data_IF_214179323189
#
_entry.id   IF_214179323189
#
_cell.length_a   1.000
_cell.length_b   1.000
_cell.length_c   1.000
_cell.angle_alpha   90.00
_cell.angle_beta   90.00
_cell.angle_gamma   90.00
#
_symmetry.space_group_name_H-M   'P 1'
#
loop_
_entity.id
_entity.type
_entity.pdbx_description
1 polymer ?
#
# COMPACT_ATOMS: atom_id res chain seq x y z
N UNK A 1 1.93 -15.92 -10.99
CA UNK A 1 0.90 -15.66 -10.28
C UNK A 1 0.26 -15.01 -9.42
N UNK A 2 -0.37 -14.60 -8.93
CA UNK A 2 -1.38 -14.52 -7.98
C UNK A 2 -1.21 -15.36 -6.48
N UNK A 3 -1.19 -15.14 -5.30
CA UNK A 3 -1.59 -16.03 -4.07
C UNK A 3 -2.67 -15.17 -3.31
N UNK A 4 -3.35 -16.24 -3.02
CA UNK A 4 -4.71 -15.95 -1.64
C UNK A 4 -3.83 -15.96 -0.08
N UNK A 5 -3.91 -14.85 0.29
CA UNK A 5 -3.35 -14.73 2.16
C UNK A 5 -5.41 -14.67 2.60
N UNK A 6 -5.39 -15.31 3.77
CA UNK A 6 -6.67 -16.29 4.07
C UNK A 6 -6.83 -15.28 5.33
N UNK A 7 -5.67 -15.63 5.97
CA UNK A 7 -5.20 -14.92 7.67
C UNK A 7 -4.74 -13.47 7.51
N UNK A 8 -5.04 -12.57 8.48
CA UNK A 8 -4.85 -11.05 8.91
C UNK A 8 -3.01 -11.52 9.51
N UNK A 9 -3.20 -12.58 10.08
CA UNK A 9 -1.16 -12.88 10.90
C UNK A 9 -0.59 -12.52 9.57
N UNK A 10 -0.21 -13.60 8.71
CA UNK A 10 -0.16 -14.17 7.51
C UNK A 10 0.42 -12.78 6.68
N UNK A 11 -0.90 -11.73 6.59
CA UNK A 11 -0.66 -10.56 5.96
C UNK A 11 -0.04 -9.66 6.32
N UNK A 12 0.24 -9.70 7.83
CA UNK A 12 0.96 -8.93 8.36
C UNK A 12 2.59 -9.33 8.38
N UNK A 13 2.60 -10.69 8.68
CA UNK A 13 3.83 -11.12 9.01
C UNK A 13 4.80 -10.94 6.93
N UNK A 14 3.58 -11.30 5.95
CA UNK A 14 4.25 -10.81 4.63
C UNK A 14 4.35 -9.69 4.18
N UNK A 15 3.29 -8.36 4.62
CA UNK A 15 3.66 -6.77 5.04
C UNK A 15 5.10 -6.52 5.75
N UNK A 16 5.41 -6.94 6.57
CA UNK A 16 7.10 -6.73 6.85
C UNK A 16 8.26 -7.11 6.28
N UNK A 17 7.95 -8.57 5.64
CA UNK A 17 9.00 -8.86 5.49
C UNK A 17 10.05 -7.88 4.36
N UNK A 18 11.46 -7.92 4.35
CA UNK A 18 12.09 -7.23 3.14
C UNK A 18 11.75 -7.37 1.71
N UNK A 19 11.02 -8.05 1.35
CA UNK A 19 10.86 -8.06 -0.18
C UNK A 19 9.71 -7.32 -0.31
N UNK A 20 8.99 -6.68 0.34
CA UNK A 20 7.53 -6.28 0.21
C UNK A 20 7.61 -5.07 -0.48
N UNK A 21 7.56 -4.92 -1.48
CA UNK A 21 7.87 -3.15 -1.77
C UNK A 21 6.76 -2.39 -1.86
N UNK A 22 5.17 -2.68 -2.00
CA UNK A 22 4.49 -1.88 -2.00
C UNK A 22 3.36 -2.49 -1.54
N UNK A 23 2.14 -1.87 -0.82
CA UNK A 23 0.70 -2.35 -0.30
C UNK A 23 -0.08 -1.64 -1.70
N UNK A 24 -0.99 -2.34 -2.16
CA UNK A 24 -1.93 -0.98 -3.17
C UNK A 24 -3.25 -1.61 -2.19
N UNK A 25 -3.96 -0.97 -2.13
CA UNK A 25 -5.45 -0.97 -0.82
C UNK A 25 -5.99 -0.69 -2.21
N UNK A 26 -6.94 -1.45 -2.82
CA UNK A 26 -8.40 -1.73 -3.18
C UNK A 26 -9.80 -1.39 -3.06
N UNK A 27 -10.46 -0.84 -2.90
CA UNK A 27 -11.51 -0.66 -2.10
C UNK A 27 -12.90 -0.74 -3.35
N UNK A 28 -13.72 -2.00 -3.24
CA UNK A 28 -14.33 -2.23 -3.98
C UNK A 28 -16.31 -2.01 -3.19
N UNK A 29 -16.83 -2.29 -3.73
CA UNK A 29 -18.56 -1.81 -3.04
C UNK A 29 -18.81 -2.80 -1.87
N UNK A 30 -18.56 -4.15 -1.56
CA UNK A 30 -18.51 -4.54 -1.18
C UNK A 30 -17.41 -5.71 -0.13
N UNK A 31 -16.21 -5.41 -1.07
CA UNK A 31 -15.04 -5.45 -0.09
C UNK A 31 -13.60 -4.77 -0.33
N UNK A 32 -12.50 -4.98 0.82
CA UNK A 32 -11.64 -4.07 0.44
C UNK A 32 -10.41 -5.47 0.53
N UNK A 33 -9.44 -4.79 -0.86
CA UNK A 33 -7.95 -6.04 -1.32
C UNK A 33 -6.85 -5.28 -1.08
N UNK A 34 -6.54 -6.09 -0.09
CA UNK A 34 -4.90 -5.46 0.63
C UNK A 34 -4.12 -6.52 -0.71
N UNK A 35 -3.54 -5.63 -1.56
CA UNK A 35 -2.28 -6.30 -2.14
C UNK A 35 -0.77 -5.58 -2.19
N UNK A 36 -0.47 -7.11 -1.76
CA UNK A 36 1.29 -6.85 -1.58
C UNK A 36 1.78 -6.79 -2.63
N UNK A 37 2.54 -6.37 -2.67
CA UNK A 37 3.67 -6.93 -3.87
C UNK A 37 4.90 -7.24 -3.41
N UNK A 38 5.32 -8.14 -3.43
CA UNK A 38 6.56 -9.02 -3.47
C UNK A 38 7.49 -9.04 -4.65
N UNK A 39 8.37 -9.62 -4.71
CA UNK A 39 9.84 -9.75 -5.81
C UNK A 39 9.07 -10.95 -6.56
N UNK A 40 8.73 -11.88 -6.15
CA UNK A 40 8.19 -13.17 -7.00
C UNK A 40 6.43 -13.02 -7.10
N UNK A 41 5.79 -12.50 -6.13
CA UNK A 41 4.18 -12.97 -6.11
C UNK A 41 3.58 -11.51 -6.00
N UNK A 42 2.41 -11.89 -6.08
CA UNK A 42 1.36 -10.22 -5.68
C UNK A 42 0.31 -11.17 -4.47
N UNK A 43 0.59 -10.66 -3.27
CA UNK A 43 -0.28 -11.86 -2.27
C UNK A 43 -1.51 -10.53 -1.66
N UNK A 44 -2.72 -11.20 -2.00
CA UNK A 44 -4.06 -10.34 -1.89
C UNK A 44 -4.86 -11.16 -0.60
N UNK A 45 -5.03 -10.30 0.03
CA UNK A 45 -6.07 -10.04 1.61
C UNK A 45 -7.58 -9.97 1.17
N UNK A 46 -8.34 -10.46 1.20
CA UNK A 46 -9.72 -10.17 0.98
C UNK A 46 -10.29 -9.75 2.01
N UNK A 47 -10.86 -8.29 2.59
CA UNK A 47 -11.64 -8.17 3.81
C UNK A 47 -13.16 -7.81 3.43
N UNK A 48 -14.20 -8.24 3.53
CA UNK A 48 -15.28 -7.47 4.22
C UNK A 48 -16.18 -6.62 4.96
N UNK A 49 -15.28 -6.98 5.78
CA UNK A 49 -15.50 -5.67 7.15
C UNK A 49 -15.13 -4.89 6.89
N UNK A 50 -15.68 -3.24 6.48
CA UNK A 50 -15.07 -1.91 6.13
C UNK A 50 -14.68 -1.65 7.41
N UNK A 51 -14.88 -2.00 8.68
CA UNK A 51 -13.88 -1.33 9.76
C UNK A 51 -12.85 -1.99 10.16
N UNK A 52 -12.50 -3.31 10.00
CA UNK A 52 -11.66 -4.36 10.04
C UNK A 52 -11.16 -4.01 9.18
N UNK A 53 -11.16 -3.52 8.02
CA UNK A 53 -10.18 -2.92 6.79
C UNK A 53 -9.35 -1.21 7.62
N UNK A 54 -10.83 -0.76 7.97
CA UNK A 54 -9.62 0.38 8.07
C UNK A 54 -8.22 0.53 9.33
N UNK A 55 -8.93 -0.50 10.25
CA UNK A 55 -7.73 -0.65 11.59
C UNK A 55 -6.66 -1.45 10.86
N UNK A 56 -7.10 -2.14 10.03
CA UNK A 56 -5.71 -2.82 9.43
C UNK A 56 -4.88 -2.08 8.13
N UNK A 57 -5.77 -0.85 7.96
CA UNK A 57 -4.74 0.32 7.03
C UNK A 57 -4.22 1.16 8.41
N UNK A 58 -4.61 1.49 9.74
CA UNK A 58 -3.99 1.77 10.21
C UNK A 58 -2.37 1.29 11.22
N UNK A 59 -3.22 -0.25 11.07
CA UNK A 59 -1.53 -0.24 11.65
C UNK A 59 -0.82 -0.97 10.62
N UNK A 60 -0.97 -0.55 9.51
CA UNK A 60 0.07 -0.55 8.85
C UNK A 60 1.42 0.11 9.07
N UNK A 61 2.66 -0.10 8.93
CA UNK A 61 4.09 1.14 9.51
C UNK A 61 3.57 1.81 8.62
N UNK A 62 3.99 3.13 9.21
CA UNK A 62 3.85 4.49 7.82
C UNK A 62 5.68 4.64 7.55
N UNK A 63 6.33 4.34 6.16
CA UNK A 63 7.03 3.95 5.60
C UNK A 63 7.12 2.99 4.55
N UNK A 64 6.40 2.17 4.32
CA UNK A 64 6.16 1.29 2.95
C UNK A 64 4.97 1.92 2.17
N UNK A 65 5.81 2.15 0.87
CA UNK A 65 4.72 3.37 -0.14
C UNK A 65 3.44 2.39 0.14
N UNK A 66 2.42 2.82 0.18
CA UNK A 66 0.77 2.88 0.53
C UNK A 66 0.17 3.54 -1.23
N UNK A 67 -0.15 2.76 -1.92
CA UNK A 67 -0.46 3.34 -2.85
C UNK A 67 -1.88 2.85 -3.16
N UNK A 68 -3.32 3.75 -3.00
CA UNK A 68 -4.30 3.91 -2.91
C UNK A 68 -3.93 4.47 -4.32
N UNK A 69 -5.30 3.89 -5.43
CA UNK A 69 -5.38 3.88 -6.39
C UNK A 69 -5.85 5.57 -7.43
N UNK A 70 -5.89 6.05 -6.06
CA UNK A 70 -6.76 7.77 -6.11
C UNK A 70 -5.18 8.74 -7.03
N UNK A 71 -4.35 8.31 -6.69
CA UNK A 71 -3.02 8.57 -7.21
C UNK A 71 -2.29 8.65 -8.22
N UNK A 72 -2.87 7.83 -8.95
CA UNK A 72 -2.01 7.56 -10.57
C UNK A 72 -2.66 8.62 -11.18
N UNK A 73 -2.03 9.78 -11.41
CA UNK A 73 -2.25 11.17 -12.04
C UNK A 73 -0.84 11.95 -11.39
N UNK A 74 -0.02 12.45 -12.63
CA UNK A 74 1.04 13.32 -12.40
C UNK A 74 2.36 12.35 -11.81
N UNK A 75 3.69 11.55 -12.37
CA UNK A 75 4.31 12.38 -13.31
C UNK A 75 4.41 11.41 -14.67
N UNK A 76 4.07 11.82 -15.57
CA UNK A 76 4.51 11.22 -17.33
C UNK A 76 5.31 12.68 -17.69
N UNK A 77 6.22 13.05 -16.93
CA UNK A 77 7.05 13.84 -17.99
C UNK A 77 7.62 13.17 -19.59
N UNK A 78 6.20 14.02 -20.15
CA UNK A 78 6.70 13.64 -21.52
C UNK A 78 7.60 14.75 -22.39
N UNK A 79 8.36 15.62 -21.66
CA UNK A 79 10.04 16.43 -21.97
C UNK A 79 10.36 16.29 -20.65
N UNK A 80 11.70 15.73 -20.88
CA UNK A 80 13.22 15.77 -20.06
C UNK A 80 13.31 15.61 -18.53
N UNK A 81 14.54 15.11 -18.53
CA UNK A 81 14.85 14.99 -17.15
C UNK A 81 15.16 16.34 -16.10
N UNK A 82 13.62 16.81 -15.15
CA UNK A 82 14.05 17.97 -14.51
C UNK A 82 14.32 17.08 -13.20
N UNK A 83 15.45 17.32 -12.84
CA UNK A 83 16.09 17.01 -11.13
C UNK A 83 15.33 18.33 -10.47
N UNK A 84 14.70 18.34 -9.60
CA UNK A 84 14.03 18.74 -8.37
C UNK A 84 14.20 18.36 -7.12
N UNK A 85 15.21 19.48 -6.54
CA UNK A 85 16.36 19.10 -5.89
C UNK A 85 15.05 19.12 -4.54
N UNK A 86 16.14 18.43 -3.44
CA UNK A 86 15.80 18.10 -2.04
C UNK A 86 15.26 18.98 -1.16
N UNK A 87 13.84 19.32 -1.06
CA UNK A 87 13.51 20.06 0.28
C UNK A 87 12.60 19.17 1.41
N UNK A 88 13.55 19.09 2.51
CA UNK A 88 12.27 18.68 3.49
C UNK A 88 11.06 19.50 3.81
N UNK A 89 10.18 18.98 3.99
CA UNK A 89 8.98 19.35 4.83
C UNK A 89 8.93 18.59 5.96
N UNK A 90 9.26 19.48 7.28
CA UNK A 90 9.19 19.25 8.48
C UNK A 90 7.20 19.08 9.23
N UNK A 91 6.69 18.12 9.54
CA UNK A 91 5.87 18.46 10.15
C UNK A 91 4.49 19.31 9.54
N UNK A 92 2.82 18.77 10.38
CA UNK A 92 3.00 18.92 11.89
C UNK A 92 2.60 17.50 12.45
N UNK A 93 2.37 17.20 13.63
CA UNK A 93 1.75 16.66 14.69
C UNK A 93 0.47 16.02 14.53
N UNK A 94 0.44 14.81 15.24
CA UNK A 94 -0.20 14.56 16.12
C UNK A 94 -2.18 14.57 15.66
N UNK A 95 -2.79 13.11 15.36
CA UNK A 95 -4.04 12.85 16.08
C UNK A 95 -4.06 11.68 16.52
#
# INVERSE_FOLDING_TARGET
MPRKIEEIKDFLLTARRKDAKSVKIKKNKDNVKFKVRCSKYLYTLVITDKEKAEKLKQSLPPGKCYMSRASIDHCRTKHGVVRVRTAPVLGPLYY
#
